data_IF_325323688038
#
_entry.id   IF_325323688038
#
_cell.length_a   1.000
_cell.length_b   1.000
_cell.length_c   1.000
_cell.angle_alpha   90.00
_cell.angle_beta   90.00
_cell.angle_gamma   90.00
#
_symmetry.space_group_name_H-M   'P 1'
#
loop_
_entity.id
_entity.type
_entity.pdbx_description
1 polymer ?
#
# COMPACT_ATOMS: atom_id res chain seq x y z
N UNK A 1 3.79 -7.98 5.22
CA UNK A 1 3.93 -7.45 6.68
C UNK A 1 3.30 -6.29 6.59
N UNK A 2 3.05 -5.45 6.36
CA UNK A 2 2.16 -4.25 6.52
C UNK A 2 0.66 -4.43 6.35
N UNK A 3 0.26 -4.45 5.01
CA UNK A 3 -1.57 -4.95 4.98
C UNK A 3 -1.95 -6.26 5.93
N UNK A 4 -1.22 -7.00 6.20
CA UNK A 4 -1.48 -8.75 7.28
C UNK A 4 -1.68 -7.48 8.47
N UNK A 5 -0.35 -7.01 8.85
CA UNK A 5 -0.58 -6.40 10.50
C UNK A 5 -1.51 -5.32 10.66
N UNK A 6 -1.69 -4.31 9.72
CA UNK A 6 -2.85 -3.33 10.01
C UNK A 6 -4.65 -3.77 9.79
N UNK A 7 -4.24 -4.90 8.67
CA UNK A 7 -5.98 -6.15 8.74
C UNK A 7 -6.09 -6.72 10.01
N UNK A 8 -4.72 -7.15 10.55
CA UNK A 8 -5.32 -7.80 11.79
C UNK A 8 -5.54 -6.94 13.37
N UNK A 9 -4.96 -5.55 13.06
CA UNK A 9 -5.25 -4.61 14.13
C UNK A 9 -6.67 -4.15 13.85
N UNK A 10 -7.30 -3.58 12.53
CA UNK A 10 -8.27 -3.26 12.38
C UNK A 10 -9.41 -4.40 12.38
N UNK A 11 -9.47 -5.63 12.10
CA UNK A 11 -10.56 -7.10 12.75
C UNK A 11 -10.28 -6.51 13.97
N UNK A 12 -9.40 -6.77 15.26
CA UNK A 12 -9.61 -6.13 16.79
C UNK A 12 -10.35 -5.16 16.67
N UNK A 13 -9.95 -4.00 16.14
CA UNK A 13 -10.59 -3.08 16.53
C UNK A 13 -12.34 -3.22 16.23
N UNK A 14 -13.19 -3.39 14.88
CA UNK A 14 -14.12 -3.74 14.38
C UNK A 14 -14.88 -4.54 15.72
N UNK A 15 -13.87 -5.71 16.23
CA UNK A 15 -14.52 -6.36 16.86
C UNK A 15 -14.86 -5.82 18.34
N UNK A 16 -14.09 -4.83 18.87
CA UNK A 16 -13.70 -4.56 20.21
C UNK A 16 -14.21 -3.13 20.78
N UNK A 17 -14.39 -2.36 19.43
CA UNK A 17 -14.95 -1.13 19.67
C UNK A 17 -15.82 -0.69 18.94
N UNK A 18 -17.01 0.49 19.38
CA UNK A 18 -18.07 1.20 18.72
C UNK A 18 -17.45 1.78 17.62
N UNK A 19 -18.00 1.96 15.98
CA UNK A 19 -17.36 2.38 14.89
C UNK A 19 -17.39 4.05 15.62
N UNK A 20 -18.57 4.85 16.16
CA UNK A 20 -18.75 6.40 15.92
C UNK A 20 -18.13 6.13 17.61
N UNK A 21 -17.31 5.41 18.02
CA UNK A 21 -16.12 6.15 18.86
C UNK A 21 -14.64 6.90 18.79
N UNK A 22 -14.40 7.72 19.18
CA UNK A 22 -12.78 8.48 19.13
C UNK A 22 -11.95 7.31 19.65
N UNK A 23 -12.14 6.13 20.07
CA UNK A 23 -10.93 5.27 20.12
C UNK A 23 -11.06 4.35 19.14
N UNK A 24 -12.04 4.17 18.30
CA UNK A 24 -11.63 3.13 17.24
C UNK A 24 -11.37 4.17 16.11
N UNK A 25 -11.38 5.99 16.27
CA UNK A 25 -10.87 6.49 15.02
C UNK A 25 -9.41 6.96 15.09
N UNK A 26 -9.15 6.68 16.72
CA UNK A 26 -7.70 6.98 17.31
C UNK A 26 -7.19 5.43 16.61
N UNK A 27 -7.81 4.33 17.14
CA UNK A 27 -6.93 3.21 16.91
C UNK A 27 -6.45 2.73 15.74
N UNK A 28 -7.88 2.82 14.42
CA UNK A 28 -7.38 3.38 13.03
C UNK A 28 -6.30 4.14 12.43
N UNK A 29 -6.31 5.51 13.32
CA UNK A 29 -5.01 6.00 12.61
C UNK A 29 -3.65 5.37 13.07
N UNK A 30 -3.61 4.62 14.51
CA UNK A 30 -2.64 3.94 15.04
C UNK A 30 -2.34 2.62 14.31
N UNK A 31 -3.57 2.08 13.50
CA UNK A 31 -3.52 0.99 12.43
C UNK A 31 -2.44 1.49 11.43
N UNK A 32 -2.93 2.50 10.74
CA UNK A 32 -2.26 2.93 9.58
C UNK A 32 -0.87 3.26 9.29
N UNK A 33 -0.71 4.07 10.97
CA UNK A 33 0.66 4.43 11.24
C UNK A 33 1.38 3.18 11.48
N UNK A 34 1.47 1.94 12.16
CA UNK A 34 1.89 0.57 12.21
C UNK A 34 2.41 -0.12 11.13
N UNK A 35 0.97 -0.16 10.14
CA UNK A 35 1.20 -0.92 8.84
C UNK A 35 2.13 -0.45 8.27
N UNK A 36 2.22 1.11 8.16
CA UNK A 36 3.33 1.77 7.12
C UNK A 36 4.26 1.45 7.38
N UNK A 37 4.61 1.59 8.80
CA UNK A 37 5.96 1.75 9.48
C UNK A 37 6.36 0.10 9.54
N UNK A 38 5.64 -0.59 9.52
CA UNK A 38 6.35 -2.57 9.57
C UNK A 38 6.22 -2.71 8.02
N UNK A 39 5.87 -1.91 7.10
CA UNK A 39 5.97 -2.08 6.17
C UNK A 39 7.57 -1.57 5.42
N UNK A 40 7.76 0.03 5.82
CA UNK A 40 9.02 0.20 5.72
C UNK A 40 10.21 -0.47 6.74
N UNK A 41 10.16 -1.10 7.85
CA UNK A 41 10.90 -2.10 7.92
C UNK A 41 11.44 -3.38 7.52
N UNK A 42 10.20 -4.26 7.10
CA UNK A 42 10.13 -5.26 6.13
C UNK A 42 11.01 -4.88 4.73
N UNK A 43 10.70 -3.80 4.27
CA UNK A 43 11.86 -3.48 3.16
C UNK A 43 13.43 -2.78 3.61
N UNK A 44 13.36 -2.44 4.70
CA UNK A 44 14.70 -1.96 5.55
C UNK A 44 15.85 -3.68 5.39
N UNK A 45 15.09 -4.92 5.93
CA UNK A 45 15.69 -5.71 5.98
C UNK A 45 16.01 -6.33 4.78
N UNK A 46 14.53 -6.68 3.66
CA UNK A 46 15.02 -7.27 2.30
C UNK A 46 16.41 -6.14 1.41
N UNK A 47 16.34 -5.22 1.61
CA UNK A 47 17.99 -4.05 1.58
C UNK A 47 19.01 -4.89 2.08
N UNK A 48 19.25 -4.80 3.70
CA UNK A 48 19.99 -5.05 3.84
C UNK A 48 20.29 -6.50 3.86
N UNK A 49 19.46 -7.49 3.55
CA UNK A 49 19.49 -8.78 3.21
C UNK A 49 20.45 -8.69 1.88
N UNK A 50 19.38 -8.39 0.82
CA UNK A 50 20.44 -7.96 -0.49
C UNK A 50 22.02 -7.64 -0.74
N UNK A 51 22.39 -7.16 0.45
CA UNK A 51 23.68 -6.59 0.55
C UNK A 51 24.17 -5.32 -0.10
N UNK A 52 22.85 -4.51 -0.32
CA UNK A 52 23.27 -3.13 -0.82
C UNK A 52 23.56 -2.01 -0.03
N UNK A 53 23.13 -2.48 1.53
CA UNK A 53 23.08 -1.15 2.33
C UNK A 53 23.17 -1.92 3.40
N UNK A 54 23.89 -1.20 4.56
CA UNK A 54 23.69 -1.69 5.81
C UNK A 54 22.60 -1.63 6.76
N UNK A 55 22.26 -2.20 7.44
CA UNK A 55 21.03 -2.16 8.16
C UNK A 55 20.20 -1.45 8.95
N UNK A 56 21.50 -0.98 9.80
CA UNK A 56 21.38 -0.08 10.52
C UNK A 56 21.26 1.56 9.86
N UNK A 57 22.09 1.72 8.74
CA UNK A 57 21.89 2.97 7.93
C UNK A 57 20.43 2.94 7.53
N UNK A 58 20.28 2.25 6.14
CA UNK A 58 18.87 2.10 5.86
C UNK A 58 17.81 1.89 6.71
N UNK A 59 17.69 1.14 7.62
CA UNK A 59 16.37 0.88 8.85
C UNK A 59 16.63 2.39 9.56
N UNK A 60 17.31 3.33 9.72
CA UNK A 60 17.56 4.68 10.44
C UNK A 60 16.07 5.25 9.57
N UNK A 61 17.13 5.69 8.23
CA UNK A 61 16.83 6.50 7.24
C UNK A 61 15.25 6.14 6.85
N UNK A 62 15.07 4.76 6.41
CA UNK A 62 13.88 4.57 5.91
C UNK A 62 12.61 4.25 6.87
N UNK A 63 12.81 3.84 8.06
CA UNK A 63 11.93 4.26 9.30
C UNK A 63 11.20 5.34 9.78
N UNK A 64 12.97 6.40 9.94
CA UNK A 64 12.51 8.15 10.35
C UNK A 64 11.98 8.38 9.41
N UNK A 65 11.85 8.44 7.61
CA UNK A 65 11.59 9.12 6.69
C UNK A 65 9.48 8.51 6.65
N UNK A 66 9.45 7.14 6.42
CA UNK A 66 7.93 6.10 6.66
C UNK A 66 7.40 6.99 8.25
N UNK A 67 8.02 6.43 9.01
CA UNK A 67 7.25 7.25 10.26
C UNK A 67 6.35 8.78 10.00
N UNK A 68 7.74 9.65 9.39
CA UNK A 68 6.87 10.92 9.14
C UNK A 68 5.39 11.18 7.98
N UNK A 69 5.94 10.44 6.99
CA UNK A 69 5.01 9.58 6.24
C UNK A 69 3.74 9.23 6.86
N UNK A 70 3.88 8.30 7.40
CA UNK A 70 3.05 7.57 8.03
C UNK A 70 1.64 8.96 8.93
N UNK A 71 2.67 9.81 9.69
CA UNK A 71 1.65 10.81 10.41
C UNK A 71 0.49 11.35 9.51
N UNK A 72 0.77 11.80 8.07
CA UNK A 72 -0.02 12.10 6.56
C UNK A 72 -1.02 10.56 6.56
N UNK A 73 -0.36 9.96 6.32
CA UNK A 73 -1.48 8.62 5.63
C UNK A 73 -2.20 8.40 7.26
N UNK A 74 -2.32 8.32 8.72
CA UNK A 74 -2.70 8.50 9.69
C UNK A 74 -4.15 9.57 9.80
N UNK A 75 -3.76 10.83 9.30
CA UNK A 75 -4.73 12.12 9.12
C UNK A 75 -5.57 11.75 8.10
N UNK A 76 -5.04 11.11 6.85
CA UNK A 76 -5.85 10.63 5.32
C UNK A 76 -7.21 9.39 6.07
N UNK A 77 -6.22 8.66 6.33
CA UNK A 77 -7.08 7.25 6.71
C UNK A 77 -8.36 7.58 7.86
N UNK A 78 -8.08 9.17 9.01
CA UNK A 78 -9.00 8.98 9.72
C UNK A 78 -9.91 9.92 9.40
N UNK A 79 -9.37 11.06 8.23
CA UNK A 79 -10.58 11.76 7.46
C UNK A 79 -11.10 11.49 6.45
N UNK A 80 -10.86 10.48 5.91
CA UNK A 80 -11.63 9.74 5.02
C UNK A 80 -12.44 8.65 6.20
N UNK A 81 -11.96 8.21 7.11
CA UNK A 81 -13.22 7.45 8.14
C UNK A 81 -14.36 8.52 8.25
N UNK A 82 -14.45 9.60 8.71
CA UNK A 82 -14.92 11.16 8.89
C UNK A 82 -16.39 11.42 7.88
N UNK A 83 -15.19 11.47 6.78
CA UNK A 83 -15.69 12.27 5.30
C UNK A 83 -16.93 10.91 5.20
N UNK A 84 -16.68 9.66 5.10
CA UNK A 84 -17.30 8.48 4.16
C UNK A 84 -18.14 7.73 5.20
N UNK A 85 -17.88 7.10 6.68
CA UNK A 85 -18.70 6.91 7.60
C UNK A 85 -19.87 7.26 7.94
N UNK A 86 -20.22 9.07 7.70
CA UNK A 86 -21.41 9.56 7.68
C UNK A 86 -22.26 9.89 7.22
N UNK A 87 -22.17 8.51 6.19
CA UNK A 87 -23.70 8.05 5.40
C UNK A 87 -24.03 6.65 6.01
N UNK A 88 -24.80 6.47 6.41
CA UNK A 88 -25.23 5.00 6.64
C UNK A 88 -25.17 4.49 5.46
N UNK A 89 -23.95 3.73 4.40
CA UNK A 89 -23.88 3.00 3.75
C UNK A 89 -24.96 1.72 4.10
N UNK A 90 -25.71 1.07 3.94
CA UNK A 90 -26.65 -0.13 4.26
C UNK A 90 -25.93 -1.06 3.98
N UNK A 91 -24.62 -2.12 5.13
CA UNK A 91 -23.81 -2.70 4.56
C UNK A 91 -25.03 -3.72 3.83
N UNK A 92 -24.66 -3.99 2.51
CA UNK A 92 -25.49 -5.29 1.78
C UNK A 92 -24.70 -6.44 2.23
N UNK A 93 -25.35 -6.98 2.87
CA UNK A 93 -24.88 -8.72 3.01
C UNK A 93 -23.88 -9.45 2.10
N UNK A 94 -23.81 -9.29 0.94
CA UNK A 94 -22.97 -9.34 -0.53
C UNK A 94 -22.36 -7.86 -0.85
N UNK A 95 -21.09 -7.77 0.57
CA UNK A 95 -20.44 -6.87 -0.26
C UNK A 95 -19.59 -7.74 -1.44
N UNK A 96 -19.91 -6.81 -2.35
CA UNK A 96 -19.04 -7.24 -3.79
C UNK A 96 -17.53 -6.52 -3.45
N UNK A 97 -16.30 -7.81 -3.71
CA UNK A 97 -15.46 -7.26 -4.41
C UNK A 97 -14.77 -6.24 -5.50
N UNK A 98 -15.98 -5.93 -6.26
CA UNK A 98 -16.63 -5.19 -7.48
C UNK A 98 -16.23 -3.39 -6.90
N UNK A 99 -16.97 -3.32 -5.71
CA UNK A 99 -16.71 -1.59 -5.23
C UNK A 99 -14.88 -1.41 -5.28
N UNK A 100 -14.28 -2.14 -4.18
CA UNK A 100 -12.74 -1.76 -3.77
C UNK A 100 -11.79 -1.99 -5.27
N UNK A 101 -12.46 -2.59 -5.93
CA UNK A 101 -11.50 -3.20 -7.54
C UNK A 101 -12.11 -1.93 -8.29
N UNK A 102 -13.48 -1.33 -7.92
CA UNK A 102 -13.90 -0.02 -8.94
C UNK A 102 -12.82 0.93 -8.37
N UNK A 103 -12.86 1.29 -7.39
CA UNK A 103 -12.16 2.64 -6.77
C UNK A 103 -10.98 2.28 -6.78
N UNK A 104 -10.10 1.29 -7.15
CA UNK A 104 -8.61 1.08 -6.97
C UNK A 104 -8.94 1.36 -8.33
N UNK A 105 -9.17 0.85 -9.61
CA UNK A 105 -9.07 1.08 -11.04
C UNK A 105 -9.48 3.00 -11.33
N UNK A 106 -10.02 3.38 -10.48
CA UNK A 106 -10.53 4.84 -10.86
C UNK A 106 -9.00 5.42 -10.60
N UNK A 107 -8.68 5.14 -9.33
CA UNK A 107 -7.59 5.89 -8.85
C UNK A 107 -6.24 5.45 -9.51
N UNK A 108 -6.03 4.19 -9.78
CA UNK A 108 -5.14 4.05 -10.73
C UNK A 108 -5.55 4.47 -11.80
N UNK A 109 -6.27 4.62 -12.75
CA UNK A 109 -6.58 5.39 -14.29
C UNK A 109 -6.56 6.84 -14.09
N UNK A 110 -7.18 7.42 -13.14
CA UNK A 110 -7.58 9.11 -13.23
C UNK A 110 -6.97 9.90 -12.30
N UNK A 111 -6.70 9.17 -11.28
CA UNK A 111 -5.56 9.99 -10.46
C UNK A 111 -4.43 9.80 -10.37
N UNK A 112 -3.39 8.85 -10.91
CA UNK A 112 -1.92 8.24 -10.65
C UNK A 112 -1.10 9.31 -11.66
N UNK A 113 -2.14 10.03 -12.90
CA UNK A 113 -1.63 10.55 -13.26
C UNK A 113 -0.63 12.12 -13.14
N UNK A 114 -1.67 12.37 -12.08
CA UNK A 114 -1.68 13.56 -11.55
C UNK A 114 -0.80 13.36 -10.34
N UNK A 115 -0.14 12.43 -10.04
CA UNK A 115 1.31 11.79 -9.19
C UNK A 115 2.41 13.02 -9.18
N UNK A 116 2.63 13.27 -7.82
CA UNK A 116 3.99 14.19 -8.12
C UNK A 116 5.09 14.02 -8.53
N UNK A 117 5.69 14.25 -9.51
CA UNK A 117 7.06 13.98 -10.17
C UNK A 117 8.20 13.95 -9.24
N UNK A 118 7.90 13.85 -7.91
CA UNK A 118 9.16 14.82 -6.83
C UNK A 118 9.26 12.87 -6.15
N UNK A 119 10.71 12.19 -5.96
CA UNK A 119 11.18 11.15 -5.14
C UNK A 119 9.98 10.57 -4.46
N UNK A 120 9.69 9.19 -4.11
CA UNK A 120 8.80 9.08 -2.72
C UNK A 120 9.77 8.60 -1.76
N UNK A 121 9.35 8.17 -0.99
CA UNK A 121 9.92 7.91 0.37
C UNK A 121 10.87 6.96 0.47
N UNK A 122 10.85 6.02 -0.28
CA UNK A 122 11.66 4.96 -0.58
C UNK A 122 13.26 5.31 -1.55
N UNK A 123 12.88 6.24 -3.02
CA UNK A 123 13.40 6.44 -3.79
C UNK A 123 14.08 8.30 -3.22
N UNK A 124 13.50 8.85 -2.43
CA UNK A 124 14.72 9.67 -1.63
C UNK A 124 15.66 9.03 -0.56
N UNK A 125 15.12 7.82 -0.15
CA UNK A 125 16.30 7.51 1.19
C UNK A 125 17.14 6.48 -0.18
N UNK A 126 16.81 6.34 -0.75
CA UNK A 126 17.64 5.64 -1.81
C UNK A 126 18.42 6.68 -2.63
N UNK A 127 18.57 7.46 -3.15
CA UNK A 127 19.06 8.97 -3.55
C UNK A 127 20.08 9.24 -3.17
N UNK A 128 19.53 9.39 -1.79
CA UNK A 128 20.49 9.60 -0.02
C UNK A 128 21.36 9.17 0.00
N UNK A 129 21.27 7.86 0.03
CA UNK A 129 22.39 6.81 0.49
C UNK A 129 23.20 6.29 -1.07
N UNK A 130 22.88 6.28 -2.04
CA UNK A 130 23.47 6.05 -2.92
C UNK A 130 23.28 4.37 -3.48
N UNK A 131 22.08 3.93 -2.47
CA UNK A 131 22.06 2.49 -2.88
C UNK A 131 21.42 1.49 -3.99
N UNK A 132 21.02 2.97 -4.86
CA UNK A 132 21.08 1.77 -6.08
C UNK A 132 21.69 2.24 -6.96
N UNK A 133 22.78 1.23 -7.39
CA UNK A 133 23.86 1.10 -8.16
C UNK A 133 23.29 1.10 -9.39
N UNK A 134 23.72 1.37 -10.32
CA UNK A 134 24.21 0.67 -12.14
C UNK A 134 24.30 -0.31 -12.19
N UNK A 135 24.08 -1.33 -11.33
CA UNK A 135 24.30 -3.02 -11.79
C UNK A 135 23.21 -3.34 -12.37
N UNK A 136 23.56 -4.48 -13.20
CA UNK A 136 22.65 -5.08 -13.90
C UNK A 136 21.44 -5.69 -13.22
N UNK A 137 20.36 -4.57 -12.94
CA UNK A 137 19.06 -5.48 -12.47
C UNK A 137 18.69 -7.22 -12.26
N UNK A 138 19.15 -7.81 -11.08
CA UNK A 138 18.65 -9.17 -11.12
C UNK A 138 17.56 -9.56 -12.01
N UNK A 139 16.45 -8.68 -12.03
CA UNK A 139 14.80 -8.80 -12.33
C UNK A 139 14.50 -7.55 -13.17
N UNK A 140 14.95 -7.85 -14.24
CA UNK A 140 13.99 -6.45 -15.60
C UNK A 140 12.91 -6.03 -15.11
N UNK A 141 12.04 -4.35 -14.65
CA UNK A 141 10.60 -4.30 -14.26
C UNK A 141 10.02 -4.53 -15.47
N UNK A 142 9.03 -5.00 -15.33
CA UNK A 142 7.92 -5.38 -16.27
C UNK A 142 7.65 -3.61 -17.13
N UNK A 143 7.28 -2.73 -16.03
CA UNK A 143 6.53 -1.60 -16.68
C UNK A 143 7.93 -0.38 -15.89
N UNK A 144 9.15 -0.21 -16.80
CA UNK A 144 10.19 0.92 -15.42
C UNK A 144 9.80 1.88 -15.97
N UNK A 145 9.70 2.84 -15.42
CA UNK A 145 8.96 4.34 -14.95
C UNK A 145 7.64 4.54 -15.63
N UNK A 146 6.72 3.42 -15.66
CA UNK A 146 5.34 2.98 -15.93
C UNK A 146 5.24 3.50 -17.60
N UNK A 147 6.54 3.41 -18.48
CA UNK A 147 6.49 3.56 -19.62
C UNK A 147 6.25 2.48 -20.03
N UNK A 148 5.20 2.42 -20.80
CA UNK A 148 4.67 1.61 -21.98
C UNK A 148 4.86 1.15 -23.13
N UNK A 149 5.78 0.42 -24.15
CA UNK A 149 6.73 0.80 -25.30
C UNK A 149 5.33 0.59 -26.39
N UNK A 150 3.86 0.60 -26.09
CA UNK A 150 3.29 0.85 -27.38
C UNK A 150 2.14 1.73 -27.03
N UNK A 151 2.27 2.80 -26.02
CA UNK A 151 1.95 3.97 -25.46
C UNK A 151 2.69 5.20 -25.80
N UNK A 152 2.49 6.33 -26.55
CA UNK A 152 3.06 7.43 -26.52
C UNK A 152 2.95 8.41 -25.95
N UNK A 153 1.26 8.73 -25.10
CA UNK A 153 1.17 9.44 -24.23
C UNK A 153 1.30 9.17 -22.70
N UNK A 154 2.13 9.57 -22.14
CA UNK A 154 2.91 9.33 -20.89
C UNK A 154 1.49 9.58 -19.90
N UNK A 155 0.79 10.31 -19.91
CA UNK A 155 -0.58 10.65 -18.80
C UNK A 155 -1.48 9.33 -18.95
N UNK A 156 -1.43 8.75 -20.32
CA UNK A 156 -1.89 7.24 -20.71
C UNK A 156 -1.36 6.19 -20.10
N UNK A 157 0.22 5.94 -20.14
CA UNK A 157 1.18 4.74 -20.41
C UNK A 157 0.94 5.08 -18.52
N UNK A 158 1.26 5.80 -17.62
CA UNK A 158 0.94 5.97 -16.52
C UNK A 158 -0.43 5.34 -16.08
N UNK A 159 -1.57 5.79 -16.25
CA UNK A 159 -2.86 5.38 -15.85
C UNK A 159 -2.75 3.68 -16.01
N UNK A 160 -2.39 3.37 -17.46
CA UNK A 160 -2.62 2.14 -18.07
C UNK A 160 -1.81 1.16 -17.08
N UNK A 161 -0.40 1.28 -16.79
CA UNK A 161 0.39 0.42 -16.00
C UNK A 161 0.01 0.65 -14.68
N UNK A 162 -0.26 1.64 -13.82
CA UNK A 162 -1.86 1.84 -12.88
C UNK A 162 -3.05 0.60 -12.48
N UNK A 163 -3.39 0.87 -13.55
CA UNK A 163 -4.23 -0.59 -14.18
C UNK A 163 -3.59 -1.77 -14.07
N UNK A 164 -2.57 -1.72 -14.97
CA UNK A 164 -2.16 -3.74 -14.72
C UNK A 164 -1.63 -3.87 -13.04
N UNK A 165 -1.41 -3.24 -12.74
CA UNK A 165 -1.00 -3.26 -11.31
C UNK A 165 -2.20 -3.73 -10.43
N UNK A 166 -3.21 -2.95 -10.79
CA UNK A 166 -4.16 -2.83 -9.84
C UNK A 166 -4.98 -4.55 -9.86
N UNK A 167 -5.05 -5.06 -11.36
CA UNK A 167 -5.31 -6.42 -11.74
C UNK A 167 -4.17 -7.29 -11.82
N UNK A 168 -3.20 -7.22 -11.21
CA UNK A 168 -2.57 -8.54 -10.99
C UNK A 168 -2.39 -8.35 -9.41
N UNK A 169 -2.14 -7.58 -8.18
CA UNK A 169 -2.82 -7.37 -7.33
C UNK A 169 -3.98 -8.13 -6.94
N UNK A 170 -4.90 -7.71 -7.30
CA UNK A 170 -6.41 -8.00 -7.14
C UNK A 170 -6.37 -9.60 -7.38
N UNK A 171 -6.34 -10.09 -8.43
CA UNK A 171 -5.59 -11.56 -8.85
C UNK A 171 -4.93 -12.40 -8.30
N UNK A 172 -3.82 -12.18 -7.42
CA UNK A 172 -3.21 -12.50 -6.86
C UNK A 172 -3.85 -12.92 -4.72
N UNK A 173 -4.71 -11.52 -4.31
CA UNK A 173 -5.06 -11.18 -3.31
C UNK A 173 -6.39 -12.62 -3.81
N UNK A 174 -7.02 -12.16 -4.26
CA UNK A 174 -8.40 -13.48 -4.59
C UNK A 174 -7.79 -15.04 -4.49
N UNK A 175 -7.13 -15.15 -5.63
CA UNK A 175 -6.32 -16.35 -5.70
C UNK A 175 -5.70 -16.75 -4.10
N UNK A 176 -5.08 -16.09 -3.55
CA UNK A 176 -4.81 -16.40 -1.88
C UNK A 176 -6.04 -16.74 -1.04
N UNK A 177 -6.82 -15.68 -0.66
CA UNK A 177 -7.84 -15.69 -0.43
C UNK A 177 -8.89 -16.97 -0.88
N UNK A 178 -8.89 -17.83 -1.60
CA UNK A 178 -9.43 -19.05 -2.48
C UNK A 178 -8.44 -20.22 -1.34
N UNK A 179 -7.20 -19.72 -1.58
CA UNK A 179 -6.61 -21.60 -0.96
C UNK A 179 -6.46 -21.39 0.49
N UNK A 180 -6.32 -20.06 1.24
CA UNK A 180 -6.32 -19.75 2.56
C UNK A 180 -8.27 -20.44 3.11
N UNK A 181 -9.05 -20.25 2.19
CA UNK A 181 -10.74 -20.81 2.41
C UNK A 181 -10.74 -22.02 2.06
N UNK A 182 -10.20 -22.11 1.25
CA UNK A 182 -10.52 -24.12 0.80
C UNK A 182 -9.59 -25.29 2.03
N UNK A 183 -8.25 -24.44 2.55
CA UNK A 183 -7.83 -25.23 3.36
C UNK A 183 -8.44 -24.96 5.22
N UNK A 184 -9.55 -23.73 5.19
CA UNK A 184 -10.12 -24.04 5.97
C UNK A 184 -11.61 -24.62 6.19
N UNK A 185 -12.02 -25.17 5.07
CA UNK A 185 -13.52 -26.19 4.90
C UNK A 185 -12.97 -27.65 5.03
N UNK A 186 -11.58 -27.93 4.48
CA UNK A 186 -11.20 -29.20 4.79
C UNK A 186 -10.56 -29.47 6.26
N UNK A 187 -10.45 -28.91 7.27
CA UNK A 187 -10.33 -29.26 8.59
C UNK A 187 -11.84 -29.12 9.38
#
# INVERSE_FOLDING_TARGET
VGAGLGGFILAYLTKNLPADSPKYAFGLGAASWISLTAAAFACSLELAASGTISFFKVAGAMLGTHALIGIGESLITVGLYFGLALKPVKASAKSSAAVPLLAAGIIALLLSPFASGLPDGLEWVAQKYQFLHESAPAFVSLVPGYAMPAVNNEILATGLAGLLGVAIVFSAATLLAKLLNRCRQVV
#
